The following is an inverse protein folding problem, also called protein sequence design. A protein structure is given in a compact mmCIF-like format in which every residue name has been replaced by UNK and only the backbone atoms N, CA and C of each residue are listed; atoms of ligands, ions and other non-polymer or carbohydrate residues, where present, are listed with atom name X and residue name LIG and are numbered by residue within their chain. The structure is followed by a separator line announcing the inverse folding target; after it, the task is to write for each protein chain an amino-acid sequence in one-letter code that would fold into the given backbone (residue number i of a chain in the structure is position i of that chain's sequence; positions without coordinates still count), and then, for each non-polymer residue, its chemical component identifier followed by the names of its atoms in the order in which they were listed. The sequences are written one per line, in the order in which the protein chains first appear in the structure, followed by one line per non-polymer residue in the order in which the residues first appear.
data_IF_462904738782
#
_entry.id   IF_462904738782
#
_cell.length_a   1.000
_cell.length_b   1.000
_cell.length_c   1.000
_cell.angle_alpha   90.00
_cell.angle_beta   90.00
_cell.angle_gamma   90.00
#
_symmetry.space_group_name_H-M   'P 1'
#
loop_
_entity.id
_entity.type
_entity.pdbx_description
1 polymer ?
#
# COMPACT_ATOMS: atom_id res chain seq x y z
N UNK A 1 0.88 -4.96 1.77
CA UNK A 1 0.65 -6.67 1.76
C UNK A 1 0.51 -6.78 0.61
N UNK A 2 -0.57 -6.70 0.09
CA UNK A 2 -1.37 -7.64 -0.97
C UNK A 2 -0.42 -6.82 -2.45
N UNK A 3 -0.24 -6.20 -2.55
CA UNK A 3 1.05 -5.39 -3.39
C UNK A 3 2.14 -6.25 -3.72
N UNK A 4 2.88 -6.18 -2.22
CA UNK A 4 3.78 -7.23 -2.00
C UNK A 4 3.97 -9.10 -2.60
N UNK A 5 2.34 -9.46 -1.89
CA UNK A 5 2.50 -10.81 -2.19
C UNK A 5 1.99 -10.87 -3.94
N UNK A 6 1.33 -10.23 -4.43
CA UNK A 6 1.34 -10.07 -5.90
C UNK A 6 2.36 -9.50 -6.57
N UNK A 7 3.55 -9.11 -6.35
CA UNK A 7 4.57 -9.02 -7.11
C UNK A 7 5.12 -9.83 -7.15
N UNK A 8 5.59 -10.70 -5.99
CA UNK A 8 6.25 -11.59 -5.99
C UNK A 8 6.08 -13.36 -6.27
N UNK A 9 4.24 -12.92 -6.57
CA UNK A 9 3.56 -14.40 -7.23
C UNK A 9 3.94 -14.38 -8.82
N UNK A 10 3.41 -12.92 -9.46
CA UNK A 10 3.31 -12.45 -10.68
C UNK A 10 4.53 -12.40 -11.27
N UNK A 11 5.34 -13.40 -12.53
CA UNK A 11 5.80 -13.55 -13.20
C UNK A 11 5.98 -12.37 -14.29
N UNK A 12 4.89 -11.80 -14.27
CA UNK A 12 4.55 -10.80 -15.40
C UNK A 12 3.47 -10.05 -15.02
N UNK A 13 3.42 -8.71 -15.05
CA UNK A 13 2.46 -8.02 -14.49
C UNK A 13 1.95 -7.34 -15.75
N UNK A 14 2.30 -7.35 -17.27
CA UNK A 14 1.36 -7.04 -17.69
C UNK A 14 0.47 -8.42 -18.46
N UNK A 15 0.62 -9.31 -18.36
CA UNK A 15 -0.74 -10.62 -17.56
C UNK A 15 -1.73 -10.10 -17.60
N UNK A 16 -3.03 -10.72 -18.42
CA UNK A 16 -4.42 -9.96 -18.23
C UNK A 16 -5.12 -10.87 -17.39
N UNK A 17 -6.14 -10.25 -16.55
CA UNK A 17 -6.84 -11.08 -15.56
C UNK A 17 -8.38 -10.46 -15.83
N UNK A 18 -9.72 -10.93 -15.80
CA UNK A 18 -10.88 -10.50 -16.36
C UNK A 18 -11.52 -10.36 -14.97
N UNK A 19 -12.42 -9.46 -14.43
CA UNK A 19 -13.01 -9.06 -13.55
C UNK A 19 -14.38 -10.16 -13.27
N UNK A 20 -14.18 -10.56 -12.17
CA UNK A 20 -15.64 -11.87 -11.50
C UNK A 20 -16.15 -11.24 -10.88
N UNK A 21 -17.21 -11.24 -11.09
CA UNK A 21 -18.80 -10.82 -10.17
C UNK A 21 -18.23 -11.03 -8.82
N UNK A 22 -17.55 -12.14 -8.21
CA UNK A 22 -17.13 -12.64 -6.83
C UNK A 22 -16.86 -11.56 -6.51
N UNK A 23 -15.51 -11.51 -6.97
CA UNK A 23 -14.49 -9.64 -6.54
C UNK A 23 -14.86 -8.57 -6.02
N UNK A 24 -16.34 -8.59 -7.21
CA UNK A 24 -17.18 -7.16 -7.10
C UNK A 24 -18.25 -6.91 -5.69
N UNK A 25 -18.98 -8.42 -5.77
CA UNK A 25 -20.12 -8.70 -4.45
C UNK A 25 -19.19 -8.56 -3.31
N UNK A 26 -18.09 -8.37 -3.01
CA UNK A 26 -17.35 -8.88 -1.77
C UNK A 26 -16.95 -7.08 -1.37
N UNK A 27 -16.92 -6.24 -2.06
CA UNK A 27 -16.91 -5.29 -1.86
C UNK A 27 -18.22 -3.98 -0.66
N UNK A 28 -17.62 -3.61 0.20
CA UNK A 28 -18.52 -2.69 1.09
C UNK A 28 -19.02 -1.75 0.18
N UNK A 29 -20.33 -1.33 0.59
CA UNK A 29 -20.53 0.10 0.32
C UNK A 29 -20.10 1.18 0.56
N UNK A 30 -19.60 1.99 -0.43
CA UNK A 30 -19.24 3.12 0.12
C UNK A 30 -17.74 3.47 0.67
N UNK A 31 -17.13 2.10 0.02
CA UNK A 31 -15.67 1.75 0.29
C UNK A 31 -14.82 2.47 -1.39
N UNK A 32 -13.97 2.29 -0.85
CA UNK A 32 -12.61 2.79 -2.18
C UNK A 32 -12.67 1.89 -3.27
N UNK A 33 -12.83 2.89 -4.56
CA UNK A 33 -13.04 1.79 -5.45
C UNK A 33 -12.30 2.91 -6.52
N UNK A 34 -12.34 1.94 -7.86
CA UNK A 34 -11.25 2.78 -8.79
C UNK A 34 -12.61 3.74 -9.44
N UNK A 35 -12.72 4.67 -10.31
CA UNK A 35 -14.02 5.55 -10.89
C UNK A 35 -13.38 5.48 -12.31
N UNK A 36 -14.42 5.23 -13.27
CA UNK A 36 -15.94 4.31 -13.13
C UNK A 36 -15.01 2.96 -12.52
N UNK A 37 -15.82 2.39 -11.49
CA UNK A 37 -15.80 0.97 -10.82
C UNK A 37 -15.98 0.22 -11.91
N UNK A 38 -14.98 -1.17 -12.19
CA UNK A 38 -14.98 -2.19 -13.20
C UNK A 38 -16.53 -2.74 -13.16
N UNK A 39 -16.43 -3.57 -14.72
CA UNK A 39 -17.47 -4.00 -14.17
C UNK A 39 -17.44 -6.07 -14.55
N UNK A 40 -18.09 -6.67 -14.28
CA UNK A 40 -18.09 -8.16 -14.65
C UNK A 40 -17.75 -8.77 -15.84
N UNK A 41 -16.38 -8.98 -16.19
CA UNK A 41 -16.01 -9.09 -17.82
C UNK A 41 -14.87 -8.48 -17.94
N UNK A 42 -14.85 -7.14 -17.79
CA UNK A 42 -13.77 -6.25 -17.87
C UNK A 42 -12.65 -6.92 -17.43
N UNK A 43 -11.78 -6.57 -18.11
CA UNK A 43 -10.00 -7.13 -18.87
C UNK A 43 -9.46 -6.00 -17.98
N UNK A 44 -8.55 -6.43 -17.07
CA UNK A 44 -6.97 -5.21 -16.99
C UNK A 44 -5.70 -6.34 -16.92
N UNK A 45 -4.83 -5.63 -17.04
CA UNK A 45 -3.29 -5.95 -17.00
C UNK A 45 -3.30 -5.55 -15.12
N UNK A 46 -2.34 -7.03 -14.62
CA UNK A 46 -2.03 -6.86 -13.27
C UNK A 46 -1.40 -5.92 -12.67
N UNK A 47 -0.27 -5.00 -13.72
CA UNK A 47 0.07 -3.70 -12.98
C UNK A 47 -1.06 -2.44 -12.93
N UNK A 48 -2.07 -2.83 -14.17
CA UNK A 48 -3.34 -1.44 -13.78
C UNK A 48 -3.96 -1.59 -12.82
N UNK A 49 -4.14 -2.96 -12.52
CA UNK A 49 -5.12 -3.26 -10.99
C UNK A 49 -4.02 -3.09 -9.76
N UNK A 50 -2.99 -2.78 -9.66
CA UNK A 50 -1.68 -3.08 -8.55
C UNK A 50 -2.06 -1.43 -8.96
N UNK A 51 -1.10 -0.68 -9.48
CA UNK A 51 -1.77 0.98 -9.54
C UNK A 51 -2.60 1.22 -9.00
N UNK A 52 -4.30 0.72 -9.30
CA UNK A 52 -5.62 0.87 -9.01
C UNK A 52 -5.72 0.91 -7.28
N UNK A 53 -5.02 -0.46 -6.60
CA UNK A 53 -5.03 -0.44 -5.55
C UNK A 53 -4.29 0.42 -4.31
N UNK A 54 -2.70 0.43 -5.49
CA UNK A 54 -2.15 2.00 -4.68
C UNK A 54 -2.46 3.33 -4.31
N UNK A 55 -2.65 3.50 -5.60
CA UNK A 55 -2.97 5.48 -6.08
C UNK A 55 -4.75 5.48 -5.50
N UNK A 56 -5.43 4.75 -5.99
CA UNK A 56 -7.16 4.62 -5.31
C UNK A 56 -7.54 3.95 -4.16
N UNK A 57 -6.49 3.37 -3.70
CA UNK A 57 -7.21 2.20 -2.53
C UNK A 57 -8.20 1.19 -2.90
N UNK A 58 -8.31 1.17 -4.08
CA UNK A 58 -8.94 0.32 -5.03
C UNK A 58 -9.45 -1.26 -4.69
N UNK A 59 -10.73 -1.61 -3.17
CA UNK A 59 -10.79 -2.45 -2.96
C UNK A 59 -11.45 -3.80 -3.80
N UNK A 60 -11.79 -3.51 -5.23
CA UNK A 60 -12.11 -4.29 -6.08
C UNK A 60 -10.87 -4.79 -6.50
N UNK A 61 -9.52 -3.93 -7.16
CA UNK A 61 -8.46 -4.04 -7.34
C UNK A 61 -8.11 -5.45 -6.78
N UNK A 62 -7.91 -5.02 -4.96
CA UNK A 62 -7.45 -5.92 -4.08
C UNK A 62 -8.42 -7.46 -4.20
N UNK A 63 -9.03 -7.64 -4.57
CA UNK A 63 -10.23 -9.08 -4.42
C UNK A 63 -9.59 -9.45 -6.12
N UNK A 64 -9.61 -8.55 -6.86
CA UNK A 64 -9.71 -9.03 -7.98
C UNK A 64 -7.70 -9.78 -8.44
N UNK A 65 -7.17 -9.28 -7.73
CA UNK A 65 -5.94 -9.37 -7.72
C UNK A 65 -5.50 -10.92 -6.78
N UNK A 66 -6.68 -10.69 -5.89
CA UNK A 66 -6.49 -11.92 -5.18
C UNK A 66 -6.87 -13.38 -5.62
N UNK A 67 -7.77 -13.23 -6.52
CA UNK A 67 -8.93 -14.63 -7.35
C UNK A 67 -7.36 -14.51 -8.12
N UNK A 68 -6.82 -13.60 -9.17
CA UNK A 68 -5.73 -13.58 -10.18
C UNK A 68 -5.02 -14.43 -9.82
N UNK A 69 -3.94 -14.38 -8.43
CA UNK A 69 -3.03 -14.78 -8.16
C UNK A 69 -3.39 -16.12 -7.39
N UNK A 70 -4.43 -16.87 -6.81
CA UNK A 70 -4.56 -17.67 -6.35
C UNK A 70 -5.94 -18.29 -6.74
N UNK A 71 -6.59 -17.99 -7.29
CA UNK A 71 -7.95 -18.48 -8.16
C UNK A 71 -8.68 -17.73 -6.76
N UNK A 72 -9.11 -17.45 -5.31
CA UNK A 72 -9.63 -17.15 -4.63
C UNK A 72 -9.27 -16.51 -3.66
N UNK A 73 -10.25 -15.26 -2.88
CA UNK A 73 -9.24 -14.41 -1.99
C UNK A 73 -9.20 -14.74 -0.35
N UNK A 74 -9.39 -16.49 -0.10
CA UNK A 74 -9.20 -16.66 1.15
C UNK A 74 -7.75 -17.50 1.47
N UNK A 75 -7.65 -18.24 0.01
CA UNK A 75 -6.44 -18.64 -0.34
C UNK A 75 -5.03 -17.59 -0.40
N UNK A 76 -5.70 -16.64 -0.91
CA UNK A 76 -4.94 -15.39 -1.17
C UNK A 76 -4.52 -14.75 0.71
N UNK A 77 -5.45 -14.38 1.13
CA UNK A 77 -5.42 -13.94 2.34
C UNK A 77 -4.32 -15.16 3.55
N UNK A 78 -4.39 -16.05 3.15
CA UNK A 78 -3.36 -17.39 3.60
C UNK A 78 -2.05 -16.90 3.30
N UNK A 79 -1.92 -17.00 2.16
CA UNK A 79 -0.50 -16.30 1.73
C UNK A 79 -0.47 -15.07 1.99
N UNK A 80 -0.77 -13.87 2.54
CA UNK A 80 -0.59 -12.78 3.14
C UNK A 80 -0.04 -12.90 4.63
N UNK A 81 -0.91 -13.60 5.33
CA UNK A 81 -0.53 -14.22 6.68
C UNK A 81 0.72 -14.90 6.29
N UNK A 82 1.45 -15.74 5.63
CA UNK A 82 2.43 -16.37 5.79
C UNK A 82 3.51 -15.56 5.43
N UNK A 83 3.15 -14.40 4.09
CA UNK A 83 4.21 -13.84 4.06
C UNK A 83 4.36 -12.65 5.11
N UNK A 84 3.59 -12.35 5.96
CA UNK A 84 4.04 -11.24 6.80
C UNK A 84 4.72 -11.92 8.26
N UNK A 85 5.02 -13.15 8.07
CA UNK A 85 5.61 -13.80 9.41
C UNK A 85 6.81 -13.90 8.90
N UNK A 86 7.14 -14.31 7.66
CA UNK A 86 8.75 -14.15 6.55
C UNK A 86 9.31 -13.00 6.81
N UNK A 87 7.97 -11.59 6.73
CA UNK A 87 8.48 -10.28 6.64
C UNK A 87 9.44 -9.87 7.99
N UNK A 88 8.69 -10.51 9.27
CA UNK A 88 8.49 -11.12 10.75
C UNK A 88 8.05 -10.02 11.22
N UNK A 89 6.86 -9.74 10.76
CA UNK A 89 5.20 -8.92 11.10
C UNK A 89 5.04 -10.13 12.29
N UNK A 90 4.72 -10.41 13.23
CA UNK A 90 4.66 -11.18 14.22
C UNK A 90 3.44 -10.87 14.85
N UNK A 91 3.00 -9.40 14.84
CA UNK A 91 1.76 -8.86 15.54
C UNK A 91 0.98 -8.70 14.28
N UNK A 92 0.99 -8.87 13.64
CA UNK A 92 -0.32 -8.66 12.25
C UNK A 92 -1.17 -10.22 11.77
N UNK A 93 -2.16 -9.56 11.55
CA UNK A 93 -2.93 -10.60 10.63
C UNK A 93 -4.02 -10.01 10.27
N UNK A 94 -4.04 -10.39 9.09
CA UNK A 94 -4.58 -10.52 7.64
C UNK A 94 -6.22 -11.29 7.44
N UNK A 95 -7.56 -10.39 7.69
CA UNK A 95 -8.51 -11.36 7.29
C UNK A 95 -8.80 -10.97 5.71
N UNK A 96 -8.72 -10.09 5.27
CA UNK A 96 -8.68 -9.56 3.84
C UNK A 96 -7.70 -9.05 2.84
N UNK A 97 -7.55 -9.12 1.79
CA UNK A 97 -6.49 -8.36 0.75
C UNK A 97 -6.95 -6.90 0.56
N UNK A 98 -8.03 -6.26 1.38
CA UNK A 98 -8.25 -4.47 0.51
C UNK A 98 -8.35 -4.09 2.03
N UNK A 99 -7.81 -4.13 3.30
CA UNK A 99 -7.52 -3.63 4.60
C UNK A 99 -8.82 -3.18 4.84
N UNK A 100 -10.27 -3.53 4.92
CA UNK A 100 -10.91 -2.77 5.46
C UNK A 100 -11.30 -3.55 6.92
N UNK A 101 -11.93 -2.95 8.14
CA UNK A 101 -12.19 -3.75 9.08
C UNK A 101 -12.65 -4.92 9.26
N UNK A 102 -12.21 -5.45 9.86
CA UNK A 102 -12.73 -6.67 10.73
C UNK A 102 -11.85 -7.34 12.21
N UNK A 103 -12.63 -8.30 12.73
CA UNK A 103 -12.54 -8.28 14.32
C UNK A 103 -10.25 -8.64 14.58
N UNK A 104 -10.17 -9.03 13.49
CA UNK A 104 -8.87 -10.41 13.40
C UNK A 104 -7.79 -9.43 12.74
N UNK A 105 -8.16 -8.68 11.49
CA UNK A 105 -7.94 -7.88 10.34
C UNK A 105 -6.48 -6.44 11.46
N UNK A 106 -5.65 -7.40 12.51
CA UNK A 106 -4.74 -6.32 13.24
C UNK A 106 -3.95 -6.53 12.40
N UNK A 107 -2.40 -5.48 12.89
CA UNK A 107 -1.10 -5.30 12.82
C UNK A 107 -0.85 -4.18 14.28
N UNK A 108 0.69 -3.53 13.87
CA UNK A 108 1.41 -2.54 14.68
C UNK A 108 2.35 -1.86 13.51
N UNK A 109 2.60 -0.45 14.24
CA UNK A 109 3.27 0.14 13.06
C UNK A 109 4.27 -0.47 13.04
N UNK A 110 5.38 -1.08 14.19
CA UNK A 110 6.51 -1.49 13.58
C UNK A 110 6.30 -2.42 12.10
N UNK A 111 5.46 -3.54 12.96
CA UNK A 111 4.82 -4.66 11.54
C UNK A 111 4.63 -4.08 10.45
N UNK A 112 3.72 -2.95 10.30
CA UNK A 112 3.93 -2.17 8.83
C UNK A 112 4.64 -1.68 8.44
N UNK A 113 6.12 -1.25 9.00
CA UNK A 113 7.67 -0.64 8.48
C UNK A 113 8.31 -1.85 8.19
N UNK A 114 8.03 -2.98 8.90
CA UNK A 114 9.01 -4.46 8.24
C UNK A 114 8.25 -4.68 6.67
N UNK A 115 6.71 -4.93 6.40
CA UNK A 115 6.22 -5.08 5.65
C UNK A 115 6.73 -4.08 4.43
N UNK A 116 6.54 -2.61 4.58
CA UNK A 116 6.64 -1.53 3.33
C UNK A 116 8.53 -1.65 3.06
N UNK A 117 9.52 -2.22 4.38
CA UNK A 117 10.93 -2.53 4.13
C UNK A 117 10.67 -3.48 3.12
N UNK A 118 10.05 -4.65 3.32
CA UNK A 118 9.92 -6.27 2.14
C UNK A 118 9.24 -5.91 0.85
N UNK A 119 8.57 -4.45 0.72
CA UNK A 119 7.71 -4.15 -0.46
C UNK A 119 8.82 -3.16 -1.31
N UNK A 120 9.61 -2.71 -0.53
CA UNK A 120 10.85 -1.44 -1.33
C UNK A 120 12.19 -2.45 -1.72
N UNK A 121 12.27 -3.90 -1.40
CA UNK A 121 13.39 -4.81 -1.69
C UNK A 121 13.29 -5.32 -3.23
N UNK A 122 11.62 -5.54 -3.58
CA UNK A 122 10.91 -5.57 -5.02
C UNK A 122 11.08 -4.47 -5.64
N UNK A 123 11.83 -4.68 -7.23
CA UNK A 123 11.94 -3.11 -7.69
C UNK A 123 10.57 -2.93 -7.85
N UNK A 124 9.73 -3.48 -8.64
CA UNK A 124 8.41 -3.13 -9.11
C UNK A 124 7.71 -3.19 -8.09
N UNK A 125 7.45 -3.51 -7.14
CA UNK A 125 6.35 -2.98 -5.90
C UNK A 125 7.04 -1.34 -5.71
N UNK A 126 8.02 -1.32 -5.27
CA UNK A 126 8.86 0.18 -5.17
C UNK A 126 8.55 1.17 -6.52
N UNK A 127 8.76 0.60 -7.88
CA UNK A 127 8.18 1.34 -8.88
C UNK A 127 6.37 1.93 -8.26
N UNK A 128 5.78 0.97 -8.01
CA UNK A 128 4.52 1.47 -7.98
C UNK A 128 3.90 2.05 -6.39
N UNK A 129 4.62 1.94 -5.48
CA UNK A 129 4.50 2.96 -4.45
C UNK A 129 5.57 4.67 -4.89
N UNK A 130 5.41 4.53 -5.69
CA UNK A 130 6.39 5.77 -5.75
C UNK A 130 5.82 5.84 -7.16
N UNK A 131 5.48 6.26 -8.06
CA UNK A 131 4.19 6.63 -8.88
C UNK A 131 3.86 7.43 -8.29
N UNK A 132 3.86 9.45 -8.96
CA UNK A 132 2.72 10.57 -9.02
C UNK A 132 1.60 9.76 -9.51
N UNK A 133 1.61 9.68 -10.72
CA UNK A 133 0.28 9.45 -11.48
C UNK A 133 0.56 8.17 -12.48
N UNK A 134 -0.69 7.47 -12.73
CA UNK A 134 -1.14 6.54 -13.35
C UNK A 134 -2.35 6.41 -14.75
N UNK A 135 -2.54 6.10 -15.55
CA UNK A 135 -3.40 6.12 -16.71
C UNK A 135 -3.64 4.22 -17.03
N UNK A 136 -4.89 4.10 -16.66
CA UNK A 136 -5.50 3.03 -17.27
C UNK A 136 -5.82 3.02 -18.83
N UNK A 137 -5.26 1.93 -19.13
CA UNK A 137 -6.01 2.79 -20.85
C UNK A 137 -7.46 2.21 -20.60
N UNK A 138 -8.11 2.55 -21.68
CA UNK A 138 -9.13 2.56 -22.09
C UNK A 138 -9.91 0.90 -22.26
N UNK A 139 -10.92 1.04 -21.87
CA UNK A 139 -11.27 -1.05 -22.13
C UNK A 139 -12.62 -0.80 -22.49
N UNK A 140 -13.24 -2.26 -23.00
CA UNK A 140 -14.35 -2.25 -23.83
C UNK A 140 -15.39 -1.61 -23.03
N UNK A 141 -15.10 -1.65 -21.63
CA UNK A 141 -16.13 -0.90 -20.90
C UNK A 141 -16.32 0.59 -20.64
N UNK A 142 -15.18 1.31 -20.60
CA UNK A 142 -15.22 2.50 -20.11
C UNK A 142 -13.61 2.97 -20.74
N UNK A 143 -13.76 4.40 -21.02
CA UNK A 143 -12.61 5.74 -20.79
C UNK A 143 -11.54 5.00 -20.22
N UNK A 144 -10.47 5.49 -20.71
CA UNK A 144 -9.05 5.64 -19.70
C UNK A 144 -9.50 6.01 -18.16
N UNK A 145 -8.88 5.47 -17.15
CA UNK A 145 -9.17 5.69 -15.27
C UNK A 145 -7.39 6.60 -15.33
N UNK A 146 -7.47 8.17 -15.34
CA UNK A 146 -6.35 8.51 -14.98
C UNK A 146 -6.25 8.78 -13.43
N UNK A 147 -5.38 8.44 -12.48
CA UNK A 147 -5.03 8.05 -11.47
C UNK A 147 -3.97 9.19 -10.95
N UNK A 148 -3.74 9.72 -9.57
CA UNK A 148 -2.79 10.56 -8.54
C UNK A 148 -2.96 10.05 -7.56
N UNK A 149 -1.62 9.63 -7.03
CA UNK A 149 -1.37 8.80 -5.37
C UNK A 149 -2.23 9.68 -4.80
N UNK A 150 -2.93 8.68 -3.64
CA UNK A 150 -3.48 9.36 -2.78
C UNK A 150 -2.52 9.59 -1.58
N UNK A 151 -1.49 9.21 -1.90
CA UNK A 151 -0.16 9.50 -0.87
C UNK A 151 0.23 10.31 -1.53
N UNK A 152 -0.04 12.33 -0.14
CA UNK A 152 0.23 13.72 -0.65
C UNK A 152 1.39 13.98 -0.91
N UNK A 153 2.38 13.37 0.02
CA UNK A 153 3.55 13.55 0.19
C UNK A 153 4.50 12.69 -1.23
N UNK A 154 3.80 11.63 -1.96
CA UNK A 154 4.61 11.46 -3.21
C UNK A 154 3.80 11.86 -4.16
N UNK A 155 2.54 12.55 -4.26
CA UNK A 155 1.82 13.38 -5.52
C UNK A 155 2.17 14.54 -5.53
N UNK A 156 3.14 15.14 -4.34
CA UNK A 156 3.36 16.64 -4.26
C UNK A 156 2.37 17.72 -3.40
N UNK A 157 1.22 16.99 -3.09
CA UNK A 157 0.25 18.04 -2.58
C UNK A 157 1.12 18.17 -0.73
N UNK A 158 1.74 17.65 -0.36
CA UNK A 158 2.40 17.88 0.75
C UNK A 158 3.69 17.59 0.55
N UNK A 159 4.56 18.91 1.24
CA UNK A 159 6.30 18.69 0.93
C UNK A 159 6.74 18.09 2.38
N UNK A 160 7.30 17.55 1.88
CA UNK A 160 8.34 16.54 2.64
C UNK A 160 9.32 15.87 2.16
N UNK A 161 10.64 16.98 2.53
CA UNK A 161 12.00 16.34 1.63
C UNK A 161 12.56 15.06 1.75
N UNK A 162 12.67 14.35 0.62
CA UNK A 162 13.38 13.18 0.98
C UNK A 162 12.24 11.52 0.27
N UNK A 163 10.75 12.73 1.35
CA UNK A 163 9.88 11.43 0.50
C UNK A 163 9.73 10.87 -0.91
N UNK A 164 9.35 9.53 -0.95
CA UNK A 164 9.49 8.93 -2.78
C UNK A 164 8.71 7.75 -2.66
N UNK A 165 8.31 7.22 -1.59
CA UNK A 165 7.02 6.23 -1.74
C UNK A 165 6.21 6.03 -0.18
N UNK A 166 4.85 5.80 -0.62
CA UNK A 166 4.40 5.35 0.85
C UNK A 166 2.54 5.06 0.53
N UNK A 167 1.75 4.56 1.59
CA UNK A 167 0.40 4.33 1.70
C UNK A 167 -0.51 4.92 2.27
N UNK A 168 -1.49 5.58 2.26
CA UNK A 168 -2.46 6.02 3.34
C UNK A 168 -3.26 5.24 3.43
N UNK A 169 -4.17 5.45 4.74
CA UNK A 169 -5.74 4.31 5.10
C UNK A 169 -6.54 5.07 5.64
N UNK A 170 -7.56 5.04 5.43
CA UNK A 170 -8.41 5.58 6.60
C UNK A 170 -9.62 4.28 6.58
N UNK A 171 -10.21 3.97 7.57
CA UNK A 171 -11.27 3.41 8.28
C UNK A 171 -11.75 4.19 9.28
N UNK A 172 -13.49 3.82 10.12
CA UNK A 172 -13.79 3.99 10.97
C UNK A 172 -13.35 3.75 11.96
N UNK A 173 -12.71 2.56 12.11
CA UNK A 173 -12.00 2.10 13.77
C UNK A 173 -10.36 2.36 13.43
N UNK A 174 -9.92 2.28 12.34
CA UNK A 174 -8.28 2.61 12.35
C UNK A 174 -7.86 3.70 12.45
N UNK A 175 -8.90 4.85 12.11
CA UNK A 175 -8.82 6.66 11.83
C UNK A 175 -7.33 6.46 10.18
N UNK A 176 -7.13 7.67 10.97
CA UNK A 176 -6.17 7.64 9.91
C UNK A 176 -4.97 7.10 9.75
N UNK A 177 -4.24 5.84 8.75
CA UNK A 177 -2.81 5.70 8.85
C UNK A 177 -1.85 5.81 7.68
N UNK A 178 -0.84 6.01 7.87
CA UNK A 178 0.00 6.75 6.95
C UNK A 178 1.51 5.42 7.11
N UNK A 179 1.45 4.76 6.11
CA UNK A 179 3.11 4.48 5.68
C UNK A 179 3.70 5.22 4.89
N UNK A 180 5.07 6.18 5.13
CA UNK A 180 5.91 6.44 4.54
C UNK A 180 7.51 6.31 4.40
N UNK A 181 8.39 6.30 3.34
CA UNK A 181 9.81 6.25 2.88
C UNK A 181 10.15 7.10 2.77
N UNK A 182 11.12 7.52 3.23
CA UNK A 182 12.38 8.45 2.47
C UNK A 182 13.06 8.31 2.72
N UNK A 183 14.45 9.24 1.44
CA UNK A 183 15.73 8.84 1.61
C UNK A 183 16.31 10.33 1.19
N UNK A 184 17.27 10.27 2.60
CA UNK A 184 17.76 11.81 2.60
C UNK A 184 19.46 11.53 2.52
N UNK A 185 20.35 12.06 1.89
CA UNK A 185 21.51 11.69 1.69
C UNK A 185 21.65 9.88 1.67
N UNK A 186 22.67 9.01 2.00
CA UNK A 186 22.22 7.65 2.42
C UNK A 186 21.56 6.85 3.01
N UNK A 187 20.81 7.26 4.09
CA UNK A 187 19.57 7.11 4.74
C UNK A 187 18.16 6.91 4.34
N UNK A 188 17.92 5.74 4.25
CA UNK A 188 16.65 5.08 4.49
C UNK A 188 16.03 4.98 5.63
N UNK A 189 14.01 5.58 5.69
CA UNK A 189 14.07 5.78 6.62
C UNK A 189 12.19 5.24 6.08
N UNK A 190 11.54 4.34 7.24
CA UNK A 190 10.44 4.36 6.92
C UNK A 190 9.38 5.15 8.08
N UNK A 191 8.35 5.67 8.39
CA UNK A 191 8.09 6.22 9.09
C UNK A 191 6.56 5.74 9.10
N UNK A 192 5.72 5.50 9.57
CA UNK A 192 4.28 4.93 10.37
C UNK A 192 3.71 5.15 11.45
N UNK A 193 2.35 6.23 10.69
CA UNK A 193 1.67 6.56 11.72
C UNK A 193 0.49 5.60 11.94
N UNK A 194 -0.01 5.61 12.99
CA UNK A 194 -1.75 4.93 13.34
C UNK A 194 -2.44 5.70 13.78
N UNK A 195 -3.70 5.14 13.80
CA UNK A 195 -4.78 5.65 14.36
C UNK A 195 -5.26 7.38 15.14
N UNK A 196 -3.91 8.07 13.46
CA UNK A 196 -4.42 9.83 13.60
C UNK A 196 -5.40 10.32 13.39
N UNK A 197 -5.87 11.59 13.88
CA UNK A 197 -6.78 12.62 13.41
C UNK A 197 -6.55 12.94 12.59
N UNK A 198 -7.87 12.89 11.95
CA UNK A 198 -7.95 13.54 10.29
C UNK A 198 -7.08 14.66 10.16
N UNK A 199 -6.49 14.11 8.79
CA UNK A 199 -5.93 15.50 8.20
C UNK A 199 -4.37 15.58 8.89
N UNK A 200 -3.76 14.98 10.42
CA UNK A 200 -2.87 15.66 11.17
C UNK A 200 -1.61 13.95 10.57
N UNK A 201 -2.07 13.10 10.12
CA UNK A 201 -0.91 12.26 9.75
C UNK A 201 -0.14 11.86 8.80
N UNK A 202 -0.52 13.32 8.46
CA UNK A 202 1.22 13.82 7.32
C UNK A 202 2.55 14.63 7.85
N UNK A 203 1.35 15.79 8.51
CA UNK A 203 2.35 16.41 9.75
C UNK A 203 3.39 15.71 10.94
N UNK A 204 2.35 15.17 11.79
CA UNK A 204 3.09 13.67 12.53
C UNK A 204 4.35 13.20 11.62
N UNK A 205 3.93 12.26 10.31
CA UNK A 205 4.85 11.57 9.57
C UNK A 205 5.96 12.82 9.37
N UNK A 206 5.60 13.70 8.90
CA UNK A 206 7.24 14.89 8.78
C UNK A 206 7.48 15.46 9.92
N UNK A 207 6.92 15.38 11.34
CA UNK A 207 7.66 15.48 12.34
C UNK A 207 8.79 14.07 12.71
N UNK A 208 8.11 12.87 12.19
CA UNK A 208 8.98 11.44 12.81
C UNK A 208 10.43 11.80 12.31
N UNK A 209 9.94 12.09 10.52
CA UNK A 209 11.24 12.10 9.78
C UNK A 209 11.94 12.86 9.85
N UNK A 210 11.81 14.13 10.36
CA UNK A 210 12.81 15.51 10.68
C UNK A 210 13.64 15.17 11.88
N UNK A 211 12.80 14.78 13.09
CA UNK A 211 13.20 14.54 14.02
C UNK A 211 14.64 12.74 14.17
N UNK A 212 13.98 11.96 13.21
CA UNK A 212 14.93 11.27 13.12
C UNK A 212 16.24 11.44 12.59
N UNK A 213 16.37 12.35 11.16
CA UNK A 213 17.30 12.59 10.34
C UNK A 213 18.03 13.51 11.45
N UNK A 214 17.49 14.20 11.73
CA UNK A 214 18.39 14.99 13.12
C UNK A 214 19.01 14.52 13.60
N UNK A 215 18.96 13.22 14.35
CA UNK A 215 19.35 12.34 15.57
C UNK A 215 20.46 11.47 14.90
N UNK A 216 19.96 11.32 13.40
CA UNK A 216 21.07 10.09 13.11
C UNK A 216 22.28 10.60 12.11
N UNK A 217 22.06 12.04 12.14
CA UNK A 217 23.12 12.58 11.96
C UNK A 217 23.55 13.18 13.12
N UNK A 218 23.56 13.34 14.16
CA UNK A 218 24.22 13.84 15.66
C UNK A 218 24.93 12.57 15.90
N UNK A 219 24.08 11.04 15.33
CA UNK A 219 25.41 9.84 16.25
C UNK A 219 26.32 9.37 14.43
N UNK A 220 26.54 10.36 13.67
CA UNK A 220 26.98 9.72 13.26
C UNK A 220 27.02 8.33 11.78
N UNK A 221 25.56 7.86 11.89
CA UNK A 221 25.44 6.58 11.85
C UNK A 221 25.23 6.73 9.96
N UNK A 222 25.39 6.13 9.26
CA UNK A 222 25.75 5.75 7.68
C UNK A 222 25.17 5.06 6.95
N UNK A 223 24.04 5.09 6.36
CA UNK A 223 23.73 3.73 5.25
C UNK A 223 22.70 2.79 5.94
N UNK A 224 21.58 2.62 5.57
CA UNK A 224 20.68 1.29 5.80
C UNK A 224 19.62 1.92 6.19
N UNK A 225 18.60 0.42 5.88
CA UNK A 225 17.28 0.95 6.54
C UNK A 225 17.11 0.89 8.27
N UNK A 226 17.33 1.67 8.85
CA UNK A 226 16.63 1.75 10.06
C UNK A 226 15.55 2.31 10.75
N UNK A 227 14.95 0.99 11.58
CA UNK A 227 13.61 1.56 12.20
C UNK A 227 13.74 2.42 13.10
N UNK A 228 12.89 3.50 13.59
CA UNK A 228 13.12 4.22 14.84
C UNK A 228 11.46 4.49 15.60
N UNK A 229 12.11 3.91 16.63
CA UNK A 229 10.93 4.00 17.88
C UNK A 229 11.31 4.73 18.86
N UNK A 230 10.15 6.19 18.66
CA UNK A 230 10.58 6.85 19.62
C UNK A 230 10.00 6.35 21.01
N UNK A 231 10.24 6.60 22.31
CA UNK A 231 10.76 6.28 23.18
C UNK A 231 9.50 6.75 23.98
N UNK A 232 8.16 6.84 23.95
CA UNK A 232 7.27 7.60 24.73
C UNK A 232 7.86 7.62 26.30
#
# INVERSE_FOLDING_TARGET
MTLLVTVEQCKNLDSVTTVSENALNQIAPLSSTLHPMPKPGEQFTIRDLLYGLTMCSGNECANILAEAVCGDIDSFVELMNERAKEAGAKNTHFSNPHGLDADDHLTTAYDMALIMKAALKNPAAKEILSAKTYTIPETAYTSERNMTSGHKMVSGEFECEGVYAGKPGYTRLAQSTLVTAAKRDDVNLIAVVMKSDSGISYEDTSLLLDNAYAKINDWGVTGGFNVYHPRV
#
